data_IF_037975960553
#
_entry.id   IF_037975960553
#
_cell.length_a   1.000
_cell.length_b   1.000
_cell.length_c   1.000
_cell.angle_alpha   90.00
_cell.angle_beta   90.00
_cell.angle_gamma   90.00
#
_symmetry.space_group_name_H-M   'P 1'
#
loop_
_entity.id
_entity.type
_entity.pdbx_description
1 polymer ?
#
# COMPACT_ATOMS: atom_id res chain seq x y z
N UNK A 1 1.89 47.98 13.65
CA UNK A 1 0.79 46.96 14.78
C UNK A 1 -0.20 46.00 13.97
N UNK A 2 0.22 45.02 13.71
CA UNK A 2 0.17 43.65 13.17
C UNK A 2 -1.07 43.26 12.18
N UNK A 3 -1.07 43.09 11.16
CA UNK A 3 -0.67 41.71 10.87
C UNK A 3 -1.44 40.95 11.29
N UNK A 4 -2.41 39.80 10.50
CA UNK A 4 -2.49 38.65 10.26
C UNK A 4 -3.34 38.13 9.21
N UNK A 5 -3.11 37.61 8.00
CA UNK A 5 -3.51 36.73 7.27
C UNK A 5 -3.89 35.09 7.84
N UNK A 6 -5.41 34.56 7.93
CA UNK A 6 -5.16 33.05 7.62
C UNK A 6 -6.21 33.20 6.46
N UNK A 7 -5.33 32.46 5.38
CA UNK A 7 -5.88 31.57 4.48
C UNK A 7 -6.63 30.18 4.87
N UNK A 8 -7.47 29.82 4.88
CA UNK A 8 -8.27 28.21 5.58
C UNK A 8 -8.17 28.07 4.27
N UNK A 9 -6.73 26.83 4.42
CA UNK A 9 -6.85 25.72 2.81
C UNK A 9 -7.09 24.70 4.00
N UNK A 10 -7.80 23.76 3.47
CA UNK A 10 -8.05 22.54 4.00
C UNK A 10 -7.16 21.09 4.18
N UNK A 11 -6.52 21.30 5.42
CA UNK A 11 -6.21 19.57 5.88
C UNK A 11 -6.36 18.53 5.19
N UNK A 12 -6.37 17.84 4.09
CA UNK A 12 -6.35 17.16 3.63
C UNK A 12 -5.53 16.39 2.85
N UNK A 13 -3.82 16.09 3.21
CA UNK A 13 -2.76 15.82 2.65
C UNK A 13 -2.88 13.92 2.67
N UNK A 14 -3.90 14.08 1.77
CA UNK A 14 -3.50 12.47 0.79
C UNK A 14 -2.06 12.42 0.61
N UNK A 15 -1.44 11.18 0.07
CA UNK A 15 -0.44 11.04 -0.88
C UNK A 15 -0.30 11.71 -2.26
N UNK A 16 0.63 13.24 -2.19
CA UNK A 16 0.92 13.76 -3.18
C UNK A 16 1.15 12.48 -4.38
N UNK A 17 0.70 12.02 -4.94
CA UNK A 17 0.54 11.26 -6.67
C UNK A 17 1.48 11.59 -7.92
N UNK A 18 2.30 13.12 -7.60
CA UNK A 18 2.75 13.61 -8.14
C UNK A 18 3.58 13.18 -8.91
N UNK A 19 4.65 11.97 -8.20
CA UNK A 19 6.31 11.52 -8.55
C UNK A 19 5.58 9.62 -8.68
N UNK A 20 5.23 9.43 -10.23
CA UNK A 20 4.65 8.33 -10.26
C UNK A 20 5.87 7.66 -11.60
N UNK A 21 6.64 6.82 -10.89
CA UNK A 21 7.19 6.39 -12.20
C UNK A 21 7.02 5.22 -12.88
N UNK A 22 7.17 4.71 -14.38
CA UNK A 22 6.58 3.18 -14.74
C UNK A 22 7.82 2.22 -15.04
N UNK A 23 7.37 1.15 -15.29
CA UNK A 23 7.82 0.35 -15.84
C UNK A 23 7.45 -1.29 -16.66
N UNK A 24 7.76 -1.63 -17.27
CA UNK A 24 7.52 -3.01 -17.22
C UNK A 24 6.87 -4.07 -16.08
N UNK A 25 7.94 -3.99 -15.07
CA UNK A 25 7.33 -4.78 -13.87
C UNK A 25 8.52 -4.19 -12.55
N UNK A 26 7.82 -4.13 -11.51
CA UNK A 26 8.78 -4.00 -10.66
C UNK A 26 9.86 -4.95 -10.08
N UNK A 27 11.13 -5.41 -9.96
CA UNK A 27 12.09 -6.25 -9.51
C UNK A 27 12.41 -6.09 -7.78
N UNK A 28 11.23 -6.44 -6.62
CA UNK A 28 11.79 -6.35 -5.57
C UNK A 28 12.94 -6.80 -4.96
N UNK A 29 13.88 -8.13 -5.73
CA UNK A 29 15.42 -8.11 -5.27
C UNK A 29 16.06 -7.10 -5.46
N UNK A 30 15.67 -6.23 -6.67
CA UNK A 30 17.08 -5.03 -6.83
C UNK A 30 16.11 -3.62 -6.59
N UNK A 31 15.02 -3.42 -6.56
CA UNK A 31 14.36 -2.55 -6.18
C UNK A 31 14.50 -1.46 -7.00
N UNK A 32 14.15 -1.85 -8.30
CA UNK A 32 14.01 -0.91 -9.18
C UNK A 32 12.85 -2.01 -10.84
N UNK A 33 12.67 -1.18 -11.78
CA UNK A 33 11.69 -1.88 -12.73
C UNK A 33 12.87 -2.80 -13.60
N UNK A 34 12.57 -3.36 -13.93
CA UNK A 34 13.27 -4.22 -15.09
C UNK A 34 13.43 -3.63 -16.35
N UNK A 35 12.32 -3.49 -16.64
CA UNK A 35 12.58 -1.89 -18.04
C UNK A 35 12.00 -0.84 -17.24
N UNK A 36 12.03 0.37 -17.54
CA UNK A 36 11.54 1.56 -16.90
C UNK A 36 11.00 1.71 -18.56
N UNK A 37 10.32 2.44 -18.30
CA UNK A 37 8.72 3.22 -19.55
C UNK A 37 8.71 4.27 -19.21
N UNK A 38 8.45 5.40 -20.54
CA UNK A 38 7.80 6.49 -20.63
C UNK A 38 6.20 6.43 -20.02
N UNK A 39 5.41 7.46 -19.41
CA UNK A 39 4.07 7.26 -19.59
C UNK A 39 3.08 6.80 -20.44
N UNK A 40 3.49 7.39 -21.34
CA UNK A 40 2.42 6.96 -22.83
C UNK A 40 2.17 5.47 -22.83
N UNK A 41 3.67 4.69 -22.61
CA UNK A 41 3.78 3.14 -22.87
C UNK A 41 2.78 2.60 -22.09
N UNK A 42 3.23 3.36 -20.60
CA UNK A 42 2.23 2.19 -19.71
C UNK A 42 0.93 2.63 -19.55
N UNK A 43 0.50 3.91 -19.72
CA UNK A 43 -1.01 4.53 -20.42
C UNK A 43 -1.56 3.31 -21.46
N UNK A 44 -1.00 3.32 -22.64
CA UNK A 44 -1.36 1.83 -23.79
C UNK A 44 -1.35 0.50 -22.99
N UNK A 45 -0.75 0.11 -22.01
CA UNK A 45 -0.68 -1.20 -21.60
C UNK A 45 -1.89 -1.30 -20.68
N UNK A 46 -2.02 -0.02 -19.54
CA UNK A 46 -2.94 0.02 -18.82
C UNK A 46 -4.21 -0.48 -19.88
N UNK A 47 -4.67 1.01 -20.80
CA UNK A 47 -6.02 0.66 -21.60
C UNK A 47 -5.95 -0.45 -22.18
N UNK A 48 -5.19 -1.32 -22.64
CA UNK A 48 -4.85 -2.75 -23.16
C UNK A 48 -5.04 -3.87 -22.17
N UNK A 49 -5.04 -3.41 -20.57
CA UNK A 49 -5.26 -4.86 -19.73
C UNK A 49 -3.74 -5.23 -19.53
N UNK A 50 -2.47 -5.07 -19.99
CA UNK A 50 -1.43 -5.66 -20.02
C UNK A 50 -0.35 -5.39 -18.80
N UNK A 51 0.25 -6.15 -18.36
CA UNK A 51 1.36 -6.06 -17.68
C UNK A 51 1.85 -4.87 -17.40
N UNK A 52 1.97 -3.95 -16.08
CA UNK A 52 3.02 -2.75 -16.30
C UNK A 52 2.86 -2.77 -14.78
N UNK A 53 3.73 -1.73 -14.24
CA UNK A 53 4.45 -1.24 -12.98
C UNK A 53 3.94 0.53 -12.74
N UNK A 54 3.48 0.92 -11.95
CA UNK A 54 3.59 2.13 -11.59
C UNK A 54 4.14 2.30 -9.71
N UNK A 55 5.31 3.23 -9.72
CA UNK A 55 5.90 2.99 -8.37
C UNK A 55 5.79 4.84 -7.99
N UNK A 56 4.96 4.53 -7.37
CA UNK A 56 4.80 6.25 -6.33
C UNK A 56 5.72 6.24 -5.20
N UNK A 57 6.19 7.65 -5.38
CA UNK A 57 7.02 8.10 -4.54
C UNK A 57 6.86 9.61 -3.53
N UNK A 58 7.26 9.09 -2.17
CA UNK A 58 7.27 10.29 -1.66
C UNK A 58 8.57 10.69 -1.24
N UNK A 59 9.07 12.19 -2.00
CA UNK A 59 10.13 13.09 -2.33
C UNK A 59 11.04 12.11 -2.72
N UNK A 60 12.21 11.32 -2.80
CA UNK A 60 13.04 10.55 -3.35
C UNK A 60 12.63 8.92 -3.04
N UNK A 61 11.96 8.56 -1.97
CA UNK A 61 11.89 7.71 -1.56
C UNK A 61 10.26 6.75 -2.42
N UNK A 62 10.49 5.60 -2.85
CA UNK A 62 9.04 4.80 -3.27
C UNK A 62 8.80 4.39 -2.27
N UNK A 63 7.22 4.70 -2.25
CA UNK A 63 6.87 4.01 -0.99
C UNK A 63 5.43 3.13 -1.27
N UNK A 64 5.62 2.97 -2.54
CA UNK A 64 3.80 2.18 -2.91
C UNK A 64 4.16 1.88 -4.47
N UNK A 65 4.06 0.30 -4.86
CA UNK A 65 3.96 -0.21 -6.35
C UNK A 65 2.84 -0.58 -6.31
N UNK A 66 2.17 0.08 -7.54
CA UNK A 66 0.74 -0.75 -8.24
C UNK A 66 1.40 -1.66 -9.34
N UNK A 67 1.20 -2.79 -9.47
CA UNK A 67 1.57 -3.35 -10.37
C UNK A 67 0.15 -4.18 -11.56
N UNK A 68 -0.36 -3.74 -12.84
CA UNK A 68 -1.44 -4.15 -13.52
C UNK A 68 -1.14 -5.57 -13.94
N UNK A 69 -2.25 -6.28 -13.66
CA UNK A 69 -2.55 -7.75 -14.09
C UNK A 69 -3.34 -7.25 -15.34
N UNK A 70 -3.82 -8.73 -15.92
CA UNK A 70 -4.76 -8.79 -16.99
C UNK A 70 -6.47 -9.09 -16.37
N UNK A 71 -6.21 -9.37 -15.49
CA UNK A 71 -7.55 -9.26 -14.79
C UNK A 71 -7.32 -8.55 -13.05
N UNK A 72 -6.62 -7.79 -12.98
CA UNK A 72 -6.61 -6.75 -11.37
C UNK A 72 -5.55 -6.35 -11.20
N UNK A 73 -4.73 -5.93 -9.91
CA UNK A 73 -3.88 -5.25 -10.12
C UNK A 73 -3.31 -5.92 -7.96
N UNK A 74 -1.63 -5.98 -8.62
CA UNK A 74 -1.06 -6.10 -6.98
C UNK A 74 -0.51 -4.62 -6.54
N UNK A 75 -1.02 -4.57 -4.90
CA UNK A 75 -0.21 -3.29 -4.50
C UNK A 75 0.66 -3.43 -3.50
N UNK A 76 2.01 -3.00 -3.85
CA UNK A 76 3.17 -3.34 -2.72
C UNK A 76 2.65 -1.75 -1.97
N UNK A 77 3.14 -2.08 -0.63
CA UNK A 77 3.32 -1.12 0.17
C UNK A 77 4.93 -1.26 0.52
N UNK A 78 5.89 -0.31 0.60
CA UNK A 78 7.12 -0.62 1.03
C UNK A 78 7.82 0.14 2.57
N UNK A 79 8.42 -0.63 3.19
CA UNK A 79 8.94 0.24 4.04
C UNK A 79 10.07 1.26 3.76
N UNK A 80 10.86 1.91 4.85
CA UNK A 80 12.13 2.59 5.08
C UNK A 80 13.15 2.27 4.36
N UNK A 81 13.38 0.91 4.30
CA UNK A 81 14.47 -0.55 3.84
C UNK A 81 13.70 -0.96 2.73
N UNK A 82 12.88 -0.55 2.01
CA UNK A 82 12.20 -0.94 0.36
C UNK A 82 11.72 -2.37 0.37
N UNK A 83 11.37 -2.60 1.71
CA UNK A 83 10.26 -4.24 2.09
C UNK A 83 9.01 -4.31 2.04
N UNK A 84 8.58 -5.75 1.42
CA UNK A 84 7.13 -5.43 1.30
C UNK A 84 6.75 -5.95 2.47
N UNK A 85 6.55 -4.40 3.41
CA UNK A 85 5.80 -5.18 4.98
C UNK A 85 4.09 -4.83 4.68
N UNK A 86 3.04 -4.61 3.27
CA UNK A 86 1.64 -5.11 3.16
C UNK A 86 1.80 -5.28 1.87
N UNK A 87 1.32 -6.09 0.99
CA UNK A 87 0.54 -6.28 0.00
C UNK A 87 -1.06 -6.92 -0.12
N UNK A 88 -1.71 -5.92 -1.22
CA UNK A 88 -3.20 -6.03 -1.67
C UNK A 88 -3.26 -6.48 -2.96
N UNK A 89 -3.80 -8.09 -2.89
CA UNK A 89 -4.31 -8.22 -4.39
C UNK A 89 -5.42 -7.82 -4.60
N UNK A 90 -6.07 -7.24 -5.82
CA UNK A 90 -7.30 -6.80 -6.28
C UNK A 90 -7.56 -7.87 -7.81
N UNK A 91 -8.87 -8.40 -7.93
CA UNK A 91 -9.07 -9.24 -8.67
C UNK A 91 -10.36 -8.43 -9.09
N UNK A 92 -10.50 -8.54 -10.35
CA UNK A 92 -11.81 -7.90 -11.16
C UNK A 92 -12.64 -9.04 -11.28
N UNK A 93 -13.73 -8.82 -10.33
CA UNK A 93 -14.69 -9.82 -10.00
C UNK A 93 -15.86 -9.25 -11.51
N UNK A 94 -15.86 -7.97 -11.76
CA UNK A 94 -17.30 -7.82 -12.78
C UNK A 94 -16.32 -6.86 -13.36
N UNK A 95 -17.02 -6.83 -14.39
CA UNK A 95 -16.58 -5.59 -15.63
C UNK A 95 -16.21 -4.45 -15.21
N UNK A 96 -15.11 -4.09 -14.95
CA UNK A 96 -14.86 -2.37 -14.33
C UNK A 96 -14.59 -2.66 -12.62
N UNK A 97 -14.59 -3.34 -12.13
CA UNK A 97 -15.29 -3.57 -11.00
C UNK A 97 -14.28 -4.87 -10.26
N UNK A 98 -13.35 -4.07 -9.09
CA UNK A 98 -11.95 -5.01 -8.84
C UNK A 98 -12.80 -5.26 -7.21
N UNK A 99 -12.44 -6.71 -6.82
CA UNK A 99 -12.09 -6.55 -5.24
C UNK A 99 -10.71 -7.30 -4.82
N UNK A 100 -10.84 -6.85 -3.52
CA UNK A 100 -9.80 -7.05 -2.63
C UNK A 100 -9.57 -8.72 -2.29
N UNK A 101 -8.96 -9.45 -2.92
CA UNK A 101 -9.13 -11.07 -2.38
C UNK A 101 -8.33 -11.22 -1.83
N UNK A 102 -6.95 -10.60 -1.27
CA UNK A 102 -6.28 -10.68 -0.72
C UNK A 102 -5.12 -10.08 0.05
N UNK A 103 -4.88 -9.63 1.07
CA UNK A 103 -4.25 -9.02 2.05
C UNK A 103 -3.26 -9.72 2.99
N UNK A 104 -1.82 -9.33 2.15
CA UNK A 104 0.02 -10.18 3.51
C UNK A 104 0.44 -8.76 4.06
N UNK A 105 0.31 -8.93 5.30
CA UNK A 105 0.93 -8.00 6.23
C UNK A 105 2.43 -8.94 6.40
N UNK A 106 3.26 -8.49 7.03
CA UNK A 106 4.90 -9.27 7.47
C UNK A 106 5.15 -8.12 8.49
N UNK A 107 5.74 -8.73 9.32
CA UNK A 107 6.95 -8.01 10.25
C UNK A 107 8.29 -8.65 10.04
N UNK A 108 8.76 -7.92 10.13
CA UNK A 108 10.97 -8.30 10.32
C UNK A 108 11.30 -8.10 11.29
N UNK A 109 12.66 -8.84 11.51
CA UNK A 109 13.34 -8.79 12.28
C UNK A 109 14.37 -7.89 12.11
N UNK A 110 14.21 -6.78 12.78
CA UNK A 110 15.01 -5.40 13.03
C UNK A 110 14.93 -5.15 11.22
N UNK A 111 16.24 -4.63 11.40
CA UNK A 111 16.64 -3.83 9.82
C UNK A 111 16.74 -5.46 8.83
N UNK A 112 16.97 -6.31 9.06
CA UNK A 112 17.16 -7.20 8.20
C UNK A 112 15.71 -7.70 6.90
N UNK A 113 16.16 -9.02 6.13
CA UNK A 113 14.82 -9.42 5.26
C UNK A 113 14.34 -9.94 5.76
N UNK A 114 14.57 -11.10 7.12
CA UNK A 114 13.95 -12.16 7.54
C UNK A 114 12.28 -11.62 8.26
N UNK A 115 12.01 -12.40 7.55
CA UNK A 115 10.03 -12.11 8.05
C UNK A 115 9.95 -12.69 9.35
N UNK A 116 10.01 -11.73 10.59
CA UNK A 116 9.58 -12.58 11.90
C UNK A 116 7.48 -13.22 12.04
N UNK A 117 7.01 -12.32 11.26
CA UNK A 117 5.22 -13.09 11.16
C UNK A 117 5.23 -12.76 9.92
N UNK A 118 3.92 -13.45 9.75
CA UNK A 118 3.23 -13.27 8.79
C UNK A 118 1.78 -12.89 9.01
N UNK A 119 1.07 -12.82 8.01
CA UNK A 119 -0.78 -12.97 8.04
C UNK A 119 -1.27 -12.22 6.80
N UNK A 120 -2.24 -13.30 6.19
CA UNK A 120 -2.75 -13.07 5.09
C UNK A 120 -4.32 -13.79 5.20
N UNK A 121 -4.50 -12.53 4.83
CA UNK A 121 -6.03 -12.64 4.66
C UNK A 121 -6.39 -13.13 3.21
N UNK A 122 -7.51 -13.77 2.78
CA UNK A 122 -8.40 -13.99 1.89
C UNK A 122 -9.99 -14.03 1.67
N UNK A 123 -10.01 -12.83 1.37
CA UNK A 123 -11.69 -12.37 1.14
C UNK A 123 -12.15 -12.84 0.17
N UNK A 124 -13.63 -13.01 0.18
CA UNK A 124 -14.04 -13.84 -0.74
C UNK A 124 -15.95 -12.72 -0.67
N UNK A 125 -16.12 -12.74 -1.65
CA UNK A 125 -17.33 -11.60 -2.23
C UNK A 125 -18.54 -11.98 -1.50
N UNK A 126 -18.69 -13.41 -1.59
CA UNK A 126 -19.92 -13.86 -0.16
C UNK A 126 -19.80 -13.72 1.15
N UNK A 127 -18.91 -12.78 1.72
CA UNK A 127 -18.24 -12.54 3.05
C UNK A 127 -17.68 -13.81 3.49
N UNK A 128 -17.26 -14.31 3.31
CA UNK A 128 -16.44 -15.35 3.59
C UNK A 128 -14.96 -14.96 3.78
N UNK A 129 -14.15 -15.04 5.43
CA UNK A 129 -12.41 -14.74 5.35
C UNK A 129 -12.13 -15.99 5.24
N UNK A 130 -10.79 -16.74 5.28
CA UNK A 130 -9.71 -17.40 5.26
C UNK A 130 -8.58 -16.35 6.02
N UNK A 131 -7.89 -16.71 7.08
CA UNK A 131 -6.88 -16.07 7.80
C UNK A 131 -5.58 -17.01 7.98
N UNK A 132 -4.97 -16.88 7.82
CA UNK A 132 -3.24 -17.45 7.79
C UNK A 132 -2.55 -17.11 8.36
N UNK A 133 -1.65 -16.92 9.75
CA UNK A 133 -0.49 -16.70 10.06
C UNK A 133 0.47 -17.82 10.35
N UNK A 134 1.57 -17.15 10.62
CA UNK A 134 2.89 -17.61 10.86
C UNK A 134 3.91 -16.66 11.33
N UNK A 135 4.00 -17.47 12.94
CA UNK A 135 5.41 -17.11 13.31
C UNK A 135 6.67 -18.17 13.06
N UNK A 136 7.57 -17.11 12.07
CA UNK A 136 8.44 -18.05 11.85
C UNK A 136 9.88 -18.54 12.77
N UNK A 137 9.51 -17.45 13.88
CA UNK A 137 10.82 -17.39 15.14
C UNK A 137 10.06 -18.95 15.88
N UNK A 138 9.21 -19.29 16.30
CA UNK A 138 8.53 -20.58 16.70
C UNK A 138 8.46 -21.36 15.87
N UNK A 139 7.90 -20.92 14.54
CA UNK A 139 7.35 -22.14 13.44
C UNK A 139 5.76 -22.30 13.22
N UNK A 140 5.18 -21.29 14.59
CA UNK A 140 3.67 -21.68 14.57
C UNK A 140 3.03 -21.59 13.85
N UNK A 141 1.91 -21.62 13.35
CA UNK A 141 0.79 -21.90 12.32
C UNK A 141 -0.26 -21.30 12.57
N UNK A 142 -1.61 -20.58 12.09
CA UNK A 142 -2.72 -20.90 12.28
C UNK A 142 -3.59 -20.10 10.84
N UNK A 143 -4.89 -21.04 11.32
CA UNK A 143 -5.59 -21.04 10.27
C UNK A 143 -7.15 -20.53 10.97
N UNK A 144 -7.74 -19.54 10.18
CA UNK A 144 -9.09 -19.31 11.05
C UNK A 144 -9.83 -19.04 9.78
N UNK A 145 -10.92 -19.17 9.86
CA UNK A 145 -11.96 -19.07 8.81
C UNK A 145 -13.26 -18.40 9.51
N UNK A 146 -13.94 -17.22 8.83
CA UNK A 146 -14.95 -16.46 9.27
C UNK A 146 -16.10 -16.89 8.04
N UNK A 147 -17.38 -17.00 8.69
CA UNK A 147 -18.12 -17.79 7.62
C UNK A 147 -18.81 -16.37 7.09
N UNK A 148 -19.10 -15.34 7.77
CA UNK A 148 -19.64 -14.17 7.07
C UNK A 148 -18.88 -12.67 7.45
N UNK A 149 -18.37 -11.88 6.84
CA UNK A 149 -18.31 -10.64 7.42
C UNK A 149 -18.33 -9.77 6.76
N UNK A 150 -18.52 -7.98 7.24
CA UNK A 150 -18.79 -7.02 5.68
C UNK A 150 -17.67 -7.29 5.21
N UNK A 151 -17.96 -7.73 3.66
CA UNK A 151 -16.93 -6.92 2.79
C UNK A 151 -17.21 -6.11 1.57
N UNK A 152 -18.32 -5.18 1.95
CA UNK A 152 -18.59 -3.93 0.97
C UNK A 152 -16.98 -3.31 0.45
N UNK A 153 -16.54 -2.81 1.49
CA UNK A 153 -15.38 -1.79 1.40
C UNK A 153 -14.14 -2.38 0.63
N UNK A 154 -14.69 -3.99 0.30
CA UNK A 154 -13.32 -4.22 -0.35
C UNK A 154 -13.06 -4.40 -1.98
N UNK A 155 -13.95 -3.54 -2.29
CA UNK A 155 -14.65 -3.49 -4.03
C UNK A 155 -14.27 -1.87 -4.22
N UNK A 156 -13.68 -1.82 -5.44
CA UNK A 156 -13.01 -0.74 -6.09
C UNK A 156 -13.39 -0.65 -7.55
N UNK A 157 -13.70 0.67 -8.36
CA UNK A 157 -13.39 0.40 -9.56
C UNK A 157 -12.45 0.35 -10.05
N UNK A 158 -12.25 0.14 -11.50
CA UNK A 158 -10.99 0.12 -12.06
C UNK A 158 -9.86 1.03 -12.16
N UNK A 159 -9.16 1.80 -11.75
CA UNK A 159 -8.28 3.05 -11.25
C UNK A 159 -8.16 3.25 -13.05
N UNK A 160 -8.60 4.91 -12.88
CA UNK A 160 -7.74 5.57 -14.58
C UNK A 160 -6.11 5.92 -13.99
N UNK A 161 -5.78 5.40 -15.28
CA UNK A 161 -4.65 5.81 -15.37
C UNK A 161 -3.43 6.74 -14.60
N UNK A 162 -3.05 6.36 -13.86
CA UNK A 162 -2.13 7.33 -12.96
C UNK A 162 -2.72 7.45 -11.48
N UNK A 163 -4.48 7.54 -11.55
CA UNK A 163 -4.71 7.71 -10.34
C UNK A 163 -5.24 6.31 -9.57
N UNK A 164 -4.72 6.16 -8.63
CA UNK A 164 -4.15 4.89 -8.09
C UNK A 164 -4.80 4.81 -6.65
N UNK A 165 -5.43 6.04 -6.19
CA UNK A 165 -5.64 6.44 -5.23
C UNK A 165 -6.86 5.69 -4.09
N UNK A 166 -8.04 5.19 -5.09
CA UNK A 166 -8.22 3.80 -4.34
C UNK A 166 -7.73 2.79 -3.97
N UNK A 167 -6.71 2.71 -4.69
CA UNK A 167 -6.08 0.90 -4.39
C UNK A 167 -4.83 1.37 -3.37
N UNK A 168 -4.16 2.39 -3.38
CA UNK A 168 -3.00 2.74 -2.62
C UNK A 168 -3.28 3.24 -1.09
N UNK A 169 -4.23 3.19 -0.16
CA UNK A 169 -5.21 3.16 1.03
C UNK A 169 -4.42 2.21 1.85
N UNK A 170 -3.62 2.56 2.73
CA UNK A 170 -2.50 0.96 3.47
C UNK A 170 -3.70 1.26 5.06
N UNK A 171 -4.65 2.76 5.05
CA UNK A 171 -5.25 2.35 6.77
C UNK A 171 -6.74 1.24 6.04
N UNK A 172 -7.05 0.28 5.15
CA UNK A 172 -8.04 -0.25 4.93
C UNK A 172 -8.17 -1.36 6.12
N UNK A 173 -8.98 -0.54 7.01
CA UNK A 173 -10.19 -1.54 7.84
C UNK A 173 -10.42 -2.84 7.69
N UNK A 174 -9.66 -4.15 8.04
CA UNK A 174 -10.50 -5.08 8.29
C UNK A 174 -11.63 -5.45 9.27
N UNK A 175 -12.52 -5.47 8.67
CA UNK A 175 -13.82 -5.30 10.32
C UNK A 175 -13.97 -6.71 9.94
N UNK A 176 -13.21 -7.37 11.18
CA UNK A 176 -13.83 -9.13 11.68
C UNK A 176 -14.66 -8.76 12.88
N UNK A 177 -15.99 -9.37 12.69
CA UNK A 177 -16.70 -9.62 13.98
C UNK A 177 -15.91 -11.00 14.85
N UNK A 178 -15.20 -10.56 15.60
CA UNK A 178 -14.80 -11.52 16.44
C UNK A 178 -13.49 -12.04 16.28
N UNK A 179 -12.48 -11.08 16.44
CA UNK A 179 -11.10 -12.10 17.04
C UNK A 179 -10.85 -10.88 18.26
N UNK A 180 -10.35 -11.62 19.58
CA UNK A 180 -9.87 -10.89 20.57
C UNK A 180 -8.46 -10.39 20.40
N UNK A 181 -8.31 -8.93 20.54
CA UNK A 181 -6.70 -8.20 20.19
C UNK A 181 -5.56 -9.02 20.20
N UNK A 182 -4.98 -8.76 19.27
CA UNK A 182 -3.76 -9.05 18.75
C UNK A 182 -3.26 -7.76 17.65
N UNK A 183 -2.86 -6.55 18.64
CA UNK A 183 -2.27 -5.70 18.32
C UNK A 183 -2.04 -4.84 17.18
N UNK A 184 -2.93 -3.53 17.70
CA UNK A 184 -2.85 -2.30 16.73
C UNK A 184 -1.88 -1.43 16.89
N UNK A 185 -0.25 -1.81 16.90
CA UNK A 185 1.03 -1.05 16.98
C UNK A 185 1.41 -0.47 15.77
N UNK A 186 0.87 -1.30 14.43
CA UNK A 186 1.80 -1.10 13.76
C UNK A 186 1.46 0.11 13.18
N UNK A 187 0.03 0.56 13.24
CA UNK A 187 -0.71 1.60 12.37
C UNK A 187 -0.17 3.03 12.88
N UNK A 188 -0.32 3.04 14.70
CA UNK A 188 0.89 4.54 14.83
C UNK A 188 2.01 5.27 14.89
N UNK A 189 2.91 3.87 14.49
CA UNK A 189 4.42 4.34 14.19
C UNK A 189 4.50 4.89 12.91
N UNK A 190 3.45 4.13 11.61
CA UNK A 190 3.77 4.89 10.38
C UNK A 190 3.53 6.59 10.30
N UNK A 191 2.14 6.60 10.89
CA UNK A 191 1.83 7.79 10.99
C UNK A 191 2.51 8.85 11.91
N UNK A 192 3.24 8.58 13.02
CA UNK A 192 4.51 9.53 13.41
C UNK A 192 5.80 9.21 13.21
N UNK A 193 6.21 8.40 12.25
CA UNK A 193 7.68 8.50 11.44
C UNK A 193 7.12 9.42 9.97
N UNK A 194 6.03 9.38 9.68
CA UNK A 194 5.90 10.28 8.16
C UNK A 194 5.85 11.68 9.09
N UNK A 195 5.41 12.11 10.27
CA UNK A 195 5.25 12.98 10.90
C UNK A 195 6.22 13.92 11.55
N UNK A 196 7.49 12.60 11.88
CA UNK A 196 8.76 12.99 12.35
C UNK A 196 9.93 13.40 11.17
N UNK A 197 10.14 12.63 10.03
CA UNK A 197 10.35 12.83 8.93
C UNK A 197 10.45 14.26 8.40
N UNK A 198 9.17 14.50 7.91
CA UNK A 198 8.58 16.26 7.85
C UNK A 198 9.35 17.00 8.81
N UNK A 199 9.16 16.80 10.02
CA UNK A 199 9.33 17.64 11.43
C UNK A 199 10.83 18.09 10.96
N UNK A 200 11.53 16.85 10.90
CA UNK A 200 13.42 17.02 10.72
C UNK A 200 13.71 17.98 9.39
N UNK A 201 13.02 17.32 7.97
CA UNK A 201 13.25 18.00 6.72
C UNK A 201 12.82 19.47 7.05
N UNK A 202 11.87 19.76 7.68
CA UNK A 202 11.30 21.82 7.53
C UNK A 202 12.49 22.10 8.48
N UNK A 203 13.06 21.15 9.75
CA UNK A 203 14.61 22.14 10.95
C UNK A 203 15.14 22.10 9.50
N UNK A 204 15.30 21.25 9.01
CA UNK A 204 17.29 21.53 7.95
C UNK A 204 16.84 22.21 6.63
N UNK A 205 15.70 22.66 6.55
CA UNK A 205 15.51 24.17 5.41
C UNK A 205 15.61 24.93 5.90
N UNK A 206 15.11 25.35 7.32
CA UNK A 206 15.66 26.89 8.16
C UNK A 206 17.22 26.79 8.83
N UNK A 207 17.82 26.16 8.43
CA UNK A 207 19.47 26.27 8.79
C UNK A 207 20.33 26.66 7.78
N UNK A 208 19.85 26.75 6.09
CA UNK A 208 20.44 26.74 5.55
C UNK A 208 20.19 28.54 5.16
N UNK A 209 19.63 29.49 6.05
CA UNK A 209 19.30 31.03 5.47
C UNK A 209 19.67 32.17 6.83
N UNK A 210 20.92 30.92 7.62
CA UNK A 210 21.13 31.96 8.69
C UNK A 210 22.40 31.85 8.63
#
# INVERSE_FOLDING_TARGET
MDLWHHHSQSDQEGIMMENITYGKSWFLANRRFSEPWEESKARTAHEQRQVYAAAISDGNRIVCVVTGLMQGFIVSFLDSLKREFLVYQFNEKAPERLFLSMLTRREFDGETRRVKYGETYYFYPDGRINIESEDFDSGQRTREVTESADVSANWEAYPEFGDYRSLTRPERQVQIEHTPSLHLWALSDFSTECQNERASDQALQVIRFT
#
